data_IF_820522024146
#
_entry.id   IF_820522024146
#
_cell.length_a   1.000
_cell.length_b   1.000
_cell.length_c   1.000
_cell.angle_alpha   90.00
_cell.angle_beta   90.00
_cell.angle_gamma   90.00
#
_symmetry.space_group_name_H-M   'P 1'
#
loop_
_entity.id
_entity.type
_entity.pdbx_description
1 polymer ?
#
# COMPACT_ATOMS: atom_id res chain seq x y z
N UNK A 1 48.18 22.50 -14.92
CA UNK A 1 46.19 22.10 -15.23
C UNK A 1 45.64 21.20 -13.88
N UNK A 2 45.73 21.30 -12.84
CA UNK A 2 45.07 20.60 -11.60
C UNK A 2 43.94 20.82 -11.34
N UNK A 3 42.95 19.79 -11.76
CA UNK A 3 41.17 20.03 -11.47
C UNK A 3 41.35 19.73 -10.33
N UNK A 4 40.29 20.23 -9.69
CA UNK A 4 39.62 19.83 -8.02
C UNK A 4 38.31 18.91 -8.91
N UNK A 5 38.14 17.88 -7.91
CA UNK A 5 37.36 17.26 -8.24
C UNK A 5 36.37 17.23 -6.92
N UNK A 6 34.75 17.78 -7.18
CA UNK A 6 33.85 17.65 -6.16
C UNK A 6 32.86 16.53 -6.18
N UNK A 7 32.82 15.73 -5.13
CA UNK A 7 31.99 14.53 -4.66
C UNK A 7 30.62 14.74 -4.07
N UNK A 8 29.52 15.20 -4.74
CA UNK A 8 28.50 15.58 -3.93
C UNK A 8 28.28 13.69 -3.59
N UNK A 9 27.96 13.75 -2.30
CA UNK A 9 27.42 12.68 -1.06
C UNK A 9 25.84 12.84 -0.93
N UNK A 10 24.87 12.21 -1.50
CA UNK A 10 23.63 12.30 -1.87
C UNK A 10 23.23 11.58 -0.60
N UNK A 11 22.51 12.26 0.63
CA UNK A 11 21.89 11.53 1.80
C UNK A 11 21.05 10.31 1.50
N UNK A 12 20.98 9.02 1.77
CA UNK A 12 20.04 7.86 1.92
C UNK A 12 19.08 8.13 2.21
N UNK A 13 17.77 8.10 1.98
CA UNK A 13 16.52 8.12 2.75
C UNK A 13 16.99 6.35 3.32
N UNK A 14 16.85 6.43 4.55
CA UNK A 14 16.36 5.30 5.19
C UNK A 14 15.39 4.49 4.94
N UNK A 15 15.56 3.53 4.31
CA UNK A 15 13.99 2.59 4.07
C UNK A 15 12.97 2.38 4.97
N UNK A 16 11.84 3.36 5.24
CA UNK A 16 10.45 3.07 5.70
C UNK A 16 10.41 1.92 6.46
N UNK A 17 10.94 1.58 7.70
CA UNK A 17 10.22 -0.34 8.24
C UNK A 17 9.27 -0.62 7.87
N UNK A 18 9.16 -1.54 6.49
CA UNK A 18 8.00 -2.35 5.89
C UNK A 18 6.92 -2.39 7.03
N UNK A 19 6.18 -2.13 7.66
CA UNK A 19 5.10 -2.27 8.36
C UNK A 19 4.02 -3.08 7.51
N UNK A 20 3.73 -4.56 8.26
CA UNK A 20 2.73 -5.58 7.53
C UNK A 20 1.61 -4.50 6.81
N UNK A 21 0.90 -4.75 5.79
CA UNK A 21 0.14 -3.90 5.21
C UNK A 21 -1.16 -4.02 5.95
N UNK A 22 -1.63 -3.10 6.19
CA UNK A 22 -3.10 -2.99 7.09
C UNK A 22 -4.11 -2.95 6.23
N UNK A 23 -4.68 -4.12 5.82
CA UNK A 23 -6.03 -4.64 5.10
C UNK A 23 -6.80 -4.25 5.88
N UNK A 24 -7.97 -3.60 5.29
CA UNK A 24 -9.33 -3.68 6.45
C UNK A 24 -10.31 -5.02 6.04
N UNK A 25 -10.57 -5.56 7.47
CA UNK A 25 -11.36 -6.85 6.92
C UNK A 25 -13.01 -6.80 7.67
N UNK A 26 -13.35 -5.21 8.20
CA UNK A 26 -14.18 -5.23 8.53
C UNK A 26 -15.28 -4.14 7.57
N UNK A 27 -16.45 -4.60 7.13
CA UNK A 27 -17.09 -3.19 6.62
C UNK A 27 -17.09 -1.81 7.68
N UNK A 28 -16.91 -0.58 6.72
CA UNK A 28 -16.98 0.63 7.70
C UNK A 28 -18.63 0.91 7.97
N UNK A 29 -19.24 0.39 7.04
CA UNK A 29 -20.91 0.70 7.27
C UNK A 29 -21.65 -0.54 8.48
N UNK A 30 -21.10 -1.45 8.12
CA UNK A 30 -22.32 -2.44 9.38
C UNK A 30 -20.96 -3.57 10.01
N UNK A 31 -19.87 -3.32 10.10
CA UNK A 31 -19.27 -4.34 10.60
C UNK A 31 -18.93 -5.30 10.48
N UNK A 32 -20.10 -5.96 9.76
CA UNK A 32 -19.51 -7.09 9.28
C UNK A 32 -18.50 -7.84 8.14
N UNK A 33 -17.82 -8.83 8.14
CA UNK A 33 -16.55 -9.22 7.15
C UNK A 33 -16.91 -8.88 5.96
N UNK A 34 -15.73 -8.57 5.27
CA UNK A 34 -15.51 -8.31 3.75
C UNK A 34 -14.96 -9.17 2.97
N UNK A 35 -15.56 -10.28 2.17
CA UNK A 35 -14.96 -10.80 1.52
C UNK A 35 -14.24 -10.27 -0.05
N UNK A 36 -13.18 -10.65 -0.18
CA UNK A 36 -12.06 -10.54 -1.46
C UNK A 36 -12.93 -10.90 -2.76
N UNK A 37 -13.36 -10.14 -3.60
CA UNK A 37 -13.72 -9.76 -5.03
C UNK A 37 -12.45 -10.12 -5.83
N UNK A 38 -11.60 -9.21 -5.90
CA UNK A 38 -10.55 -8.72 -6.79
C UNK A 38 -9.19 -8.04 -6.58
N UNK A 39 -8.00 -8.65 -6.72
CA UNK A 39 -6.72 -7.56 -6.48
C UNK A 39 -6.24 -7.13 -7.46
N UNK A 40 -6.33 -5.91 -8.00
CA UNK A 40 -5.81 -4.93 -9.06
C UNK A 40 -4.53 -4.33 -8.45
N UNK A 41 -3.31 -5.12 -9.41
CA UNK A 41 -2.05 -4.63 -8.73
C UNK A 41 -1.70 -3.11 -9.50
N UNK A 42 -1.06 -2.73 -8.73
CA UNK A 42 -0.54 -1.23 -8.91
C UNK A 42 0.85 -0.81 -9.00
N UNK A 43 1.98 -0.23 -9.06
CA UNK A 43 3.18 0.19 -9.28
C UNK A 43 3.58 0.54 -7.84
N UNK A 44 2.65 0.88 -6.93
CA UNK A 44 3.00 1.33 -5.33
C UNK A 44 1.91 1.00 -4.83
N UNK A 45 0.84 0.26 -5.17
CA UNK A 45 -0.18 -0.18 -4.14
C UNK A 45 -0.88 -1.46 -4.79
N UNK A 46 -1.69 -2.71 -3.86
CA UNK A 46 -2.78 -2.57 -4.29
C UNK A 46 -3.92 -2.31 -4.08
N UNK A 47 -4.67 -2.89 -5.06
CA UNK A 47 -6.23 -2.18 -4.76
C UNK A 47 -7.41 -3.70 -4.56
N UNK A 48 -7.43 -3.55 -3.76
CA UNK A 48 -8.20 -4.45 -3.04
C UNK A 48 -9.70 -4.06 -3.19
N UNK A 49 -10.74 -4.74 -3.99
CA UNK A 49 -11.84 -4.74 -4.15
C UNK A 49 -12.81 -5.57 -3.71
N UNK A 50 -13.48 -5.12 -2.56
CA UNK A 50 -14.43 -6.62 -1.47
C UNK A 50 -15.53 -6.13 -0.92
N UNK A 51 -16.36 -7.69 -1.07
CA UNK A 51 -18.12 -7.37 -0.77
C UNK A 51 -18.04 -7.89 0.44
N UNK A 52 -19.13 -6.79 1.27
CA UNK A 52 -20.09 -7.09 2.69
C UNK A 52 -20.47 -8.00 2.72
N UNK A 53 -19.96 -9.21 3.70
CA UNK A 53 -20.86 -10.28 3.57
C UNK A 53 -22.32 -10.17 4.60
N UNK A 54 -22.62 -9.03 5.00
CA UNK A 54 -23.49 -8.06 5.84
C UNK A 54 -24.68 -7.89 4.98
N UNK A 55 -24.09 -6.74 4.89
CA UNK A 55 -24.84 -5.53 3.82
C UNK A 55 -24.98 -5.46 2.14
N UNK A 56 -23.70 -6.54 1.95
CA UNK A 56 -23.90 -6.29 0.10
C UNK A 56 -22.77 -5.17 0.03
N UNK A 57 -22.57 -4.29 0.08
CA UNK A 57 -22.17 -3.19 -0.51
C UNK A 57 -20.73 -3.71 -0.79
N UNK A 58 -20.38 -2.90 -1.74
CA UNK A 58 -18.75 -3.11 -2.23
C UNK A 58 -17.82 -1.92 -1.58
N UNK A 59 -16.66 -2.47 -1.29
CA UNK A 59 -15.57 -1.29 -0.77
C UNK A 59 -14.31 -1.53 -1.50
N UNK A 60 -13.54 -0.58 -1.48
CA UNK A 60 -12.25 -0.37 -2.07
C UNK A 60 -11.03 -0.74 -0.74
N UNK A 61 -10.23 -1.16 -0.83
CA UNK A 61 -9.16 -1.04 0.00
C UNK A 61 -7.83 -1.02 -0.43
N UNK A 62 -7.02 -0.17 -0.18
CA UNK A 62 -5.06 0.42 -1.02
C UNK A 62 -4.12 -0.26 0.15
N UNK A 63 -3.76 -1.31 -0.27
CA UNK A 63 -2.31 -1.89 0.43
C UNK A 63 -1.24 -1.38 0.17
N UNK A 64 -0.49 -0.50 0.32
CA UNK A 64 0.56 -0.01 0.21
C UNK A 64 1.80 -1.14 -0.13
N UNK A 65 2.64 -0.74 -1.20
CA UNK A 65 3.43 -1.91 -1.22
C UNK A 65 4.46 -1.69 -1.07
N UNK A 66 5.46 -2.64 -0.23
CA UNK A 66 7.02 -2.24 -0.01
C UNK A 66 7.61 -1.29 -1.30
N UNK A 67 8.26 0.00 -1.32
CA UNK A 67 9.03 0.61 -2.10
C UNK A 67 9.98 -0.35 -2.77
N UNK A 68 10.05 -0.76 -3.92
CA UNK A 68 11.49 -1.44 -4.24
C UNK A 68 12.57 -0.95 -4.16
#
# INVERSE_FOLDING_TARGET
MTGNVVVAAVPQCEPDPAWPAQIRTSCPECAAPLSLLRVIPGRAAEYWTMRCDGCGGIHLDIVDLPRA
#
